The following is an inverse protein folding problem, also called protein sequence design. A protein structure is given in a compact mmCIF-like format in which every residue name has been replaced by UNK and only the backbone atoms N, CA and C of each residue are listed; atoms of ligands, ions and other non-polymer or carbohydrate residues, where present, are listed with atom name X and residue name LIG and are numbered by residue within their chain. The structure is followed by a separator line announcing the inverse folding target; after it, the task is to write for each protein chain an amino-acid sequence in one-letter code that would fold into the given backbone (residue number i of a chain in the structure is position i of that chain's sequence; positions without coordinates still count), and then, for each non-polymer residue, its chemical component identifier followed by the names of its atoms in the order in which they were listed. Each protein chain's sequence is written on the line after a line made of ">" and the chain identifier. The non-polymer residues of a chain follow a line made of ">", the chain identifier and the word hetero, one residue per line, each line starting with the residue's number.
data_IF_441610281085
#
_entry.id   IF_441610281085
#
_cell.length_a   1.000
_cell.length_b   1.000
_cell.length_c   1.000
_cell.angle_alpha   90.00
_cell.angle_beta   90.00
_cell.angle_gamma   90.00
#
_symmetry.space_group_name_H-M   'P 1'
#
loop_
_entity.id
_entity.type
_entity.pdbx_description
1 polymer ?
#
# COMPACT_ATOMS: atom_id res chain seq x y z
N UNK A 1 -22.71 10.75 -1.34
CA UNK A 1 -21.41 9.54 -0.62
C UNK A 1 -21.06 8.61 -1.98
N UNK A 2 -19.88 8.89 -2.37
CA UNK A 2 -19.32 8.72 -3.72
C UNK A 2 -18.83 7.29 -3.43
N UNK A 3 -19.51 6.46 -4.50
CA UNK A 3 -19.35 5.36 -4.22
C UNK A 3 -17.81 4.90 -4.04
N UNK A 4 -16.91 5.18 -4.61
CA UNK A 4 -15.58 5.18 -4.65
C UNK A 4 -15.05 4.95 -3.06
N UNK A 5 -15.34 5.77 -1.74
CA UNK A 5 -15.54 5.70 -0.63
C UNK A 5 -15.52 4.55 0.40
N UNK A 6 -16.91 4.21 -0.55
CA UNK A 6 -17.58 2.69 0.25
C UNK A 6 -16.21 1.26 -0.39
N UNK A 7 -16.25 1.31 -1.41
CA UNK A 7 -15.48 0.07 -1.63
C UNK A 7 -14.19 0.29 -0.54
N UNK A 8 -13.29 1.49 -1.21
CA UNK A 8 -12.26 1.80 -0.33
C UNK A 8 -12.21 1.64 1.32
N UNK A 9 -13.49 1.42 1.79
CA UNK A 9 -13.82 1.40 3.44
C UNK A 9 -14.00 0.09 3.77
N UNK A 10 -14.64 -0.29 2.80
CA UNK A 10 -14.70 -2.00 2.72
C UNK A 10 -12.79 -3.01 2.42
N UNK A 11 -12.41 -2.62 1.64
CA UNK A 11 -11.25 -3.05 2.05
C UNK A 11 -10.77 -2.45 3.02
N UNK A 12 -10.78 -1.44 3.30
CA UNK A 12 -10.04 -1.49 4.90
C UNK A 12 -10.54 -2.27 5.60
N UNK A 13 -11.94 -2.10 6.39
CA UNK A 13 -12.62 -3.08 6.85
C UNK A 13 -11.88 -4.30 7.15
N UNK A 14 -12.30 -5.28 5.95
CA UNK A 14 -11.22 -6.92 5.56
C UNK A 14 -10.10 -6.79 6.11
N UNK A 15 -9.20 -5.65 5.03
CA UNK A 15 -7.97 -5.58 5.54
C UNK A 15 -7.78 -5.56 7.10
N UNK A 16 -7.99 -4.84 8.36
CA UNK A 16 -8.18 -4.66 9.40
C UNK A 16 -8.71 -6.12 10.21
N UNK A 17 -9.19 -7.01 9.80
CA UNK A 17 -9.10 -8.06 10.12
C UNK A 17 -8.42 -9.00 9.83
N UNK A 18 -7.31 -8.91 9.04
CA UNK A 18 -6.87 -9.56 8.38
C UNK A 18 -7.42 -10.63 7.31
N UNK A 19 -8.37 -10.32 7.06
CA UNK A 19 -8.90 -11.24 5.79
C UNK A 19 -8.61 -10.72 4.34
N UNK A 20 -7.30 -11.03 3.93
CA UNK A 20 -7.38 -10.22 2.55
C UNK A 20 -7.77 -11.08 1.66
N UNK A 21 -8.38 -11.86 1.55
CA UNK A 21 -9.10 -12.75 0.45
C UNK A 21 -9.98 -11.97 0.24
N UNK A 22 -11.40 -11.44 1.22
CA UNK A 22 -12.13 -10.01 0.76
C UNK A 22 -11.76 -9.35 0.60
N UNK A 23 -10.71 -8.52 1.38
CA UNK A 23 -9.98 -7.43 1.54
C UNK A 23 -9.95 -7.20 -0.27
N UNK A 24 -8.69 -7.83 -1.29
CA UNK A 24 -8.64 -8.07 -2.62
C UNK A 24 -9.79 -8.08 -3.49
N UNK A 25 -10.90 -9.35 -3.19
CA UNK A 25 -12.06 -9.45 -3.76
C UNK A 25 -12.83 -7.74 -3.65
N UNK A 26 -12.92 -6.90 -2.93
CA UNK A 26 -13.81 -5.79 -2.86
C UNK A 26 -12.98 -5.33 -3.62
N UNK A 27 -11.20 -5.05 -3.54
CA UNK A 27 -10.47 -3.79 -4.12
C UNK A 27 -10.28 -4.05 -6.14
N UNK A 28 -10.40 -5.36 -6.14
CA UNK A 28 -10.64 -5.90 -8.02
C UNK A 28 -11.75 -5.46 -8.58
N UNK A 29 -12.83 -5.30 -7.64
CA UNK A 29 -14.40 -4.57 -8.20
C UNK A 29 -13.72 -3.03 -7.98
N UNK A 30 -13.28 -2.51 -8.01
CA UNK A 30 -13.07 -1.11 -7.85
C UNK A 30 -12.53 -0.37 -9.10
N UNK A 31 -13.50 -0.20 -10.02
CA UNK A 31 -12.47 0.48 -11.36
C UNK A 31 -11.34 1.50 -11.18
N UNK A 32 -11.46 2.39 -10.17
CA UNK A 32 -10.60 3.25 -9.78
C UNK A 32 -9.92 3.54 -8.51
N UNK A 33 -8.99 2.79 -7.74
CA UNK A 33 -8.52 2.74 -6.64
C UNK A 33 -8.08 3.97 -6.19
N UNK A 34 -7.86 4.19 -5.21
CA UNK A 34 -7.25 5.24 -3.92
C UNK A 34 -5.98 4.98 -3.41
N UNK A 35 -5.35 5.98 -3.13
CA UNK A 35 -4.17 5.73 -2.42
C UNK A 35 -4.49 4.97 -1.10
N UNK A 36 -5.96 5.11 -0.22
CA UNK A 36 -6.28 4.74 0.37
C UNK A 36 -6.66 3.43 0.75
N UNK A 37 -7.06 2.82 -0.38
CA UNK A 37 -7.56 1.40 -0.62
C UNK A 37 -6.09 0.34 -0.98
N UNK A 38 -5.55 1.46 -1.57
CA UNK A 38 -4.20 0.60 -1.85
C UNK A 38 -3.12 0.65 -0.50
N UNK A 39 -3.37 1.80 0.35
CA UNK A 39 -2.54 1.54 1.52
C UNK A 39 -2.85 0.50 2.53
N UNK A 40 -4.07 -0.07 2.40
CA UNK A 40 -4.72 -0.56 3.36
C UNK A 40 -3.99 -2.19 3.12
N UNK A 41 -4.27 -2.07 1.43
CA UNK A 41 -3.22 -3.55 1.26
C UNK A 41 -1.94 -3.73 1.24
N UNK A 42 -1.45 -2.34 1.39
CA UNK A 42 0.21 -2.77 1.68
C UNK A 42 0.32 -2.85 2.50
N UNK A 43 -0.38 -2.08 4.07
CA UNK A 43 -0.36 -2.24 5.45
C UNK A 43 -0.44 -3.52 5.96
N UNK A 44 -1.85 -4.13 5.31
CA UNK A 44 -2.26 -5.44 5.80
C UNK A 44 -1.15 -6.65 5.41
N UNK A 45 -0.34 -6.78 3.85
CA UNK A 45 0.08 -7.82 3.22
C UNK A 45 1.82 -7.77 4.14
N UNK A 46 1.77 -6.26 4.93
CA UNK A 46 3.55 -6.36 5.31
C UNK A 46 3.04 -6.80 6.99
N UNK A 47 1.84 -6.31 7.57
CA UNK A 47 1.13 -6.79 9.09
C UNK A 47 1.43 -8.20 8.65
N UNK A 48 1.04 -9.25 8.04
CA UNK A 48 0.60 -10.65 7.90
C UNK A 48 2.19 -10.73 7.01
N UNK A 49 3.38 -10.23 7.29
CA UNK A 49 4.56 -11.22 6.99
C UNK A 49 4.78 -11.23 5.39
N UNK A 50 3.87 -11.04 4.29
CA UNK A 50 3.38 -11.11 3.43
C UNK A 50 4.30 -9.88 2.51
N UNK A 51 5.62 -9.39 2.61
CA UNK A 51 6.56 -8.53 2.27
C UNK A 51 6.17 -8.11 0.98
N UNK A 52 6.67 -9.42 0.04
CA UNK A 52 6.68 -9.01 -1.03
C UNK A 52 5.50 -8.79 -1.68
N UNK A 53 4.43 -9.00 -1.33
CA UNK A 53 3.06 -8.81 -1.58
C UNK A 53 2.71 -7.25 -1.20
N UNK A 54 3.22 -6.96 -0.18
CA UNK A 54 3.35 -5.22 0.32
C UNK A 54 3.90 -4.42 -0.89
N UNK A 55 4.86 -4.95 -1.05
CA UNK A 55 5.91 -3.94 -2.26
C UNK A 55 5.29 -4.01 -3.66
N UNK A 56 4.70 -5.36 -3.54
CA UNK A 56 3.68 -5.62 -5.10
C UNK A 56 2.41 -4.23 -5.62
N UNK A 57 1.89 -4.07 -4.26
CA UNK A 57 0.57 -3.31 -3.79
C UNK A 57 1.14 -1.86 -4.19
N UNK A 58 2.58 -1.42 -3.76
CA UNK A 58 2.91 -0.34 -3.19
C UNK A 58 3.61 -0.07 -5.09
N UNK A 59 3.84 -0.79 -6.17
CA UNK A 59 4.27 -0.74 -7.23
C UNK A 59 3.27 -0.83 -7.88
N UNK A 60 2.32 -1.14 -7.67
CA UNK A 60 1.09 -0.81 -8.53
C UNK A 60 0.32 0.24 -8.50
N UNK A 61 0.47 1.09 -7.29
CA UNK A 61 0.41 2.64 -7.47
C UNK A 61 0.87 3.26 -8.58
N UNK A 62 2.12 3.07 -8.87
CA UNK A 62 2.89 3.73 -10.19
C UNK A 62 2.03 3.33 -11.18
N UNK A 63 2.18 2.17 -11.16
CA UNK A 63 1.21 1.06 -12.19
C UNK A 63 0.02 2.43 -12.47
N UNK A 64 -1.09 2.25 -11.52
CA UNK A 64 -1.94 3.47 -11.84
C UNK A 64 -1.85 4.72 -11.99
N UNK A 65 -0.91 5.45 -11.82
CA UNK A 65 -0.67 6.94 -11.96
C UNK A 65 -0.90 7.10 -10.24
N UNK A 66 -1.50 6.49 -9.29
CA UNK A 66 -1.27 6.49 -7.77
C UNK A 66 -0.75 7.17 -7.18
N UNK A 67 -0.38 8.20 -6.72
CA UNK A 67 0.60 8.75 -5.67
C UNK A 67 0.76 8.75 -4.77
N UNK A 68 1.44 7.89 -4.34
CA UNK A 68 2.19 7.72 -2.50
C UNK A 68 2.13 8.60 -1.54
N UNK A 69 2.26 8.46 -0.67
CA UNK A 69 2.28 9.48 0.48
C UNK A 69 3.04 8.89 1.65
N UNK A 70 3.43 9.74 3.04
CA UNK A 70 3.88 9.10 3.92
C UNK A 70 3.95 8.21 4.26
N UNK A 71 1.97 7.52 4.64
CA UNK A 71 2.05 6.12 5.28
C UNK A 71 2.40 4.88 4.25
N UNK A 72 2.33 5.12 2.86
CA UNK A 72 2.36 4.34 1.45
C UNK A 72 4.08 4.29 2.04
N UNK A 73 5.21 5.31 2.18
CA UNK A 73 6.32 4.89 2.61
C UNK A 73 6.84 4.18 3.59
N UNK A 74 6.26 4.69 4.87
CA UNK A 74 6.62 3.89 6.41
C UNK A 74 6.15 2.43 6.08
N UNK A 75 5.39 1.78 5.54
CA UNK A 75 4.63 0.61 5.62
C UNK A 75 5.86 0.05 4.33
N UNK A 76 6.28 0.59 3.61
CA UNK A 76 7.18 -0.19 1.87
C UNK A 76 8.45 -0.42 2.98
N UNK A 77 8.85 0.75 3.52
CA UNK A 77 10.46 0.67 4.04
C UNK A 77 10.14 -0.45 5.14
N UNK A 78 9.09 -0.79 6.01
CA UNK A 78 9.09 -2.21 6.78
C UNK A 78 8.90 -3.10 6.09
N UNK A 79 8.47 -3.41 4.87
CA UNK A 79 8.45 -4.24 4.28
C UNK A 79 10.15 -4.81 3.31
N UNK A 80 10.58 -3.66 2.90
CA UNK A 80 12.02 -3.68 2.38
C UNK A 80 13.48 -4.30 3.44
N UNK A 81 12.83 -4.23 5.05
CA UNK A 81 13.71 -4.16 5.91
C UNK A 81 13.12 -6.18 6.49
N UNK A 82 11.89 -6.26 6.05
CA UNK A 82 11.17 -7.62 6.13
C UNK A 82 12.07 -8.47 5.51
N UNK A 83 12.46 -8.20 4.17
CA UNK A 83 12.99 -8.96 3.26
C UNK A 83 14.71 -8.73 2.90
N UNK A 84 14.90 -7.97 3.67
CA UNK A 84 16.61 -7.41 3.81
C UNK A 84 16.99 -6.97 2.09
N UNK A 85 15.53 -6.21 1.77
CA UNK A 85 16.06 -5.97 0.64
C UNK A 85 16.96 -4.85 0.65
N UNK A 86 17.55 -4.19 0.72
CA UNK A 86 18.83 -3.03 0.57
C UNK A 86 18.57 -2.36 -0.53
N UNK A 87 18.63 -2.99 -1.57
CA UNK A 87 19.07 -1.99 -3.25
C UNK A 87 17.12 -1.13 -2.83
N UNK A 88 16.45 -2.30 -2.90
CA UNK A 88 14.79 -1.61 -2.81
C UNK A 88 14.46 -0.83 -1.48
N UNK A 89 15.17 -1.10 -0.45
CA UNK A 89 14.94 0.37 0.40
C UNK A 89 15.64 1.71 0.04
N UNK A 90 16.68 1.81 -0.42
CA UNK A 90 17.92 2.95 -1.31
C UNK A 90 16.78 3.63 -2.38
N UNK A 91 15.98 2.87 -2.97
CA UNK A 91 14.78 3.33 -4.32
C UNK A 91 13.85 4.01 -3.85
N UNK A 92 13.14 3.40 -2.73
CA UNK A 92 11.91 4.17 -1.53
C UNK A 92 12.61 5.15 -1.27
N UNK A 93 13.69 5.04 -0.47
CA UNK A 93 13.95 6.30 0.47
C UNK A 93 14.89 7.81 -0.49
N UNK A 94 14.91 7.29 -1.52
CA UNK A 94 15.41 8.36 -3.12
C UNK A 94 13.77 9.21 -3.20
N UNK A 95 12.49 8.19 -3.37
CA UNK A 95 11.55 8.15 -3.58
C UNK A 95 10.74 9.80 -2.37
N UNK A 96 10.86 9.24 -1.17
CA UNK A 96 10.90 9.52 -0.13
C UNK A 96 11.38 11.19 -0.19
N UNK A 97 12.51 11.32 -0.29
CA UNK A 97 12.97 13.05 -0.27
C UNK A 97 12.46 13.62 -1.83
N UNK A 98 12.49 12.80 -2.84
CA UNK A 98 11.84 13.42 -4.04
C UNK A 98 10.42 14.18 -4.05
N UNK A 99 9.17 13.79 -2.78
CA UNK A 99 8.38 14.10 -2.42
C UNK A 99 9.00 14.92 -1.53
N UNK A 100 9.17 15.17 -0.38
CA UNK A 100 9.10 16.24 0.86
C UNK A 100 8.80 15.24 1.56
N UNK A 101 9.20 14.19 1.72
CA UNK A 101 8.57 13.55 3.02
C UNK A 101 9.63 13.11 4.01
N UNK A 102 11.02 13.40 3.69
CA UNK A 102 12.44 12.92 4.45
C UNK A 102 12.79 13.57 5.90
N UNK A 103 11.26 14.46 6.20
CA UNK A 103 11.20 14.66 7.76
C UNK A 103 10.27 13.99 8.49
N UNK A 104 9.11 13.43 7.96
CA UNK A 104 8.12 12.69 8.64
C UNK A 104 8.70 11.38 9.09
#
# INVERSE_FOLDING_TARGET
>A
MNLLSLNSKLVGMYASCGDMRDAKYVFDKIPKPNVFALNWLVFASAFNGSYKESIGYFSLMKELGITANKFSFSIVLKACVGLMELNKGREVHSMVYKMGFEND
#
